data_IF_928409584824
#
_entry.id   IF_928409584824
#
_cell.length_a   1.000
_cell.length_b   1.000
_cell.length_c   1.000
_cell.angle_alpha   90.00
_cell.angle_beta   90.00
_cell.angle_gamma   90.00
#
_symmetry.space_group_name_H-M   'P 1'
#
loop_
_entity.id
_entity.type
_entity.pdbx_description
1 polymer ?
#
# COMPACT_ATOMS: atom_id res chain seq x y z
N UNK A 1 -17.27 -1.40 -6.54
CA UNK A 1 -16.19 -1.83 -5.69
C UNK A 1 -14.67 -1.96 -6.39
N UNK A 2 -14.15 -1.43 -5.66
CA UNK A 2 -12.77 -1.66 -6.23
C UNK A 2 -11.88 -1.94 -5.24
N UNK A 3 -10.77 -3.20 -6.18
CA UNK A 3 -10.04 -3.60 -5.77
C UNK A 3 -8.72 -3.70 -6.78
N UNK A 4 -7.22 -3.31 -6.09
CA UNK A 4 -5.74 -2.68 -6.36
C UNK A 4 -4.95 -3.43 -5.88
N UNK A 5 -4.18 -4.08 -6.68
CA UNK A 5 -2.81 -4.26 -5.80
C UNK A 5 -1.50 -4.26 -6.77
N UNK A 6 -0.52 -3.32 -5.72
CA UNK A 6 0.95 -3.00 -6.89
C UNK A 6 1.99 -4.21 -5.68
N UNK A 7 2.95 -3.75 -7.20
CA UNK A 7 4.68 -4.39 -6.27
C UNK A 7 5.12 -3.43 -7.31
N UNK A 8 5.73 -3.11 -5.95
CA UNK A 8 7.26 -1.94 -6.02
C UNK A 8 8.42 -2.85 -5.71
N UNK A 9 9.37 -2.23 -6.72
CA UNK A 9 10.95 -2.65 -6.81
C UNK A 9 11.08 -1.35 -6.75
N UNK A 10 12.42 -1.91 -5.45
CA UNK A 10 13.06 -0.49 -4.95
C UNK A 10 14.76 -0.74 -4.99
N UNK A 11 14.98 -0.18 -6.58
CA UNK A 11 16.35 -0.15 -6.63
C UNK A 11 17.58 1.06 -6.83
N UNK A 12 18.34 1.53 -6.00
CA UNK A 12 18.85 2.49 -5.93
C UNK A 12 19.55 2.74 -8.02
N UNK A 13 19.71 4.19 -8.17
CA UNK A 13 19.40 4.83 -9.69
C UNK A 13 21.62 4.86 -9.39
N UNK A 14 22.30 4.96 -8.34
CA UNK A 14 23.36 5.59 -8.14
C UNK A 14 23.88 4.44 -6.97
N UNK A 15 25.00 3.51 -7.36
CA UNK A 15 25.58 2.33 -6.33
C UNK A 15 24.64 1.12 -6.55
N UNK A 16 25.20 0.19 -6.32
CA UNK A 16 24.33 -1.05 -6.84
C UNK A 16 23.42 -1.31 -5.17
N UNK A 17 22.98 -0.70 -4.44
CA UNK A 17 22.06 -1.20 -3.22
C UNK A 17 20.52 -1.55 -3.66
N UNK A 18 20.47 -2.76 -2.94
CA UNK A 18 19.03 -3.07 -3.23
C UNK A 18 18.23 -2.64 -1.96
N UNK A 19 17.02 -1.49 -2.38
CA UNK A 19 16.88 -1.45 -1.30
C UNK A 19 15.20 -2.30 -0.33
N UNK A 20 14.80 -2.99 -1.85
CA UNK A 20 14.33 -4.62 -1.42
C UNK A 20 12.81 -4.12 -2.03
N UNK A 21 11.50 -4.81 -1.78
CA UNK A 21 10.29 -5.08 -2.61
C UNK A 21 9.20 -4.68 -1.33
N UNK A 22 8.27 -4.13 -2.48
CA UNK A 22 6.62 -3.96 -1.69
C UNK A 22 5.65 -4.25 -2.25
N UNK A 23 4.96 -5.51 -2.06
CA UNK A 23 3.82 -5.15 -2.01
C UNK A 23 2.22 -4.55 -1.53
N UNK A 24 1.48 -3.99 -2.16
CA UNK A 24 0.38 -3.16 -1.78
C UNK A 24 -1.27 -3.84 -2.21
N UNK A 25 -1.94 -3.37 -1.37
CA UNK A 25 -3.25 -3.92 -1.60
C UNK A 25 -4.55 -2.67 -0.89
N UNK A 26 -5.24 -2.79 -2.30
CA UNK A 26 -6.62 -1.62 -1.66
C UNK A 26 -7.80 -2.38 -2.07
N UNK A 27 -8.68 -2.31 -0.89
CA UNK A 27 -10.17 -2.50 -1.03
C UNK A 27 -11.23 -1.58 -1.01
N UNK A 28 -11.74 -1.35 -1.41
CA UNK A 28 -11.93 0.46 -1.56
C UNK A 28 -13.96 -0.21 -2.09
N UNK A 29 -15.03 0.46 -1.34
CA UNK A 29 -15.95 0.41 -1.27
C UNK A 29 -16.93 1.71 -1.10
N UNK A 30 -18.25 1.89 -1.98
CA UNK A 30 -19.37 3.01 -2.23
C UNK A 30 -20.19 2.70 -1.21
N UNK A 31 -20.40 2.89 -0.20
CA UNK A 31 -21.78 2.38 0.50
C UNK A 31 -22.71 2.64 0.35
N UNK A 32 -23.17 3.70 0.07
CA UNK A 32 -24.18 5.21 -0.24
C UNK A 32 -23.44 6.34 -0.98
N UNK A 33 -24.42 6.85 -1.36
CA UNK A 33 -24.27 8.44 -1.77
C UNK A 33 -23.09 8.99 -1.06
N UNK A 34 -23.79 9.08 0.12
CA UNK A 34 -22.52 10.39 1.39
C UNK A 34 -21.16 9.34 1.75
N UNK A 35 -21.38 7.91 1.48
CA UNK A 35 -20.33 6.96 2.38
C UNK A 35 -19.77 5.85 1.35
N UNK A 36 -18.02 6.13 1.74
CA UNK A 36 -17.35 5.07 0.69
C UNK A 36 -16.47 4.80 1.73
N UNK A 37 -15.92 3.78 1.65
CA UNK A 37 -14.79 3.06 2.92
C UNK A 37 -13.69 2.13 2.48
N UNK A 38 -12.60 2.12 2.56
CA UNK A 38 -11.36 1.59 2.35
C UNK A 38 -10.21 1.05 3.08
N UNK A 39 -10.12 -0.24 2.49
CA UNK A 39 -8.80 -1.01 3.34
C UNK A 39 -7.49 -0.67 2.76
N UNK A 40 -6.50 -0.66 3.36
CA UNK A 40 -5.16 -0.70 2.54
C UNK A 40 -4.39 -1.65 3.61
N UNK A 41 -3.24 -2.21 2.81
CA UNK A 41 -2.46 -3.08 3.33
C UNK A 41 -1.22 -2.90 2.43
N UNK A 42 0.05 -2.65 3.24
CA UNK A 42 1.61 -2.96 2.60
C UNK A 42 2.19 -4.01 3.40
N UNK A 43 2.64 -4.61 2.83
CA UNK A 43 3.69 -5.20 3.42
C UNK A 43 5.17 -5.34 2.11
N UNK A 44 6.26 -4.87 2.99
CA UNK A 44 7.71 -4.34 2.42
C UNK A 44 8.27 -5.28 3.23
N UNK A 45 9.47 -5.91 2.64
CA UNK A 45 10.65 -6.75 2.50
C UNK A 45 11.59 -5.63 2.75
N UNK A 46 12.74 -6.19 3.36
CA UNK A 46 14.41 -4.99 3.18
C UNK A 46 14.69 -6.39 2.98
N UNK A 47 15.78 -6.18 1.87
CA UNK A 47 17.50 -6.53 1.69
C UNK A 47 18.44 -5.95 2.37
N UNK A 48 18.89 -4.73 1.65
CA UNK A 48 20.37 -4.56 2.00
C UNK A 48 20.36 -3.64 3.14
N UNK A 49 18.67 -2.80 3.36
CA UNK A 49 18.67 -1.61 3.82
C UNK A 49 16.90 -1.58 4.73
N UNK A 50 17.29 -1.24 5.84
CA UNK A 50 15.85 -0.76 6.67
C UNK A 50 15.31 -2.59 7.33
N UNK A 51 14.36 -2.66 7.44
CA UNK A 51 14.17 -3.86 8.39
C UNK A 51 11.99 -3.74 7.90
N UNK A 52 12.02 -5.41 7.50
CA UNK A 52 10.72 -5.42 7.34
C UNK A 52 9.22 -4.86 7.76
N UNK A 53 8.60 -4.57 7.39
CA UNK A 53 7.66 -3.12 7.46
C UNK A 53 6.01 -3.81 6.88
N UNK A 54 5.64 -4.27 8.08
CA UNK A 54 3.93 -4.41 7.54
C UNK A 54 3.14 -2.93 7.88
N UNK A 55 2.31 -2.18 6.76
CA UNK A 55 1.27 -1.64 7.57
C UNK A 55 -0.07 -1.63 7.07
N UNK A 56 -1.29 -1.15 7.87
CA UNK A 56 -2.64 -1.20 7.11
C UNK A 56 -3.53 -0.23 7.74
N UNK A 57 -4.60 0.45 7.25
CA UNK A 57 -4.57 1.85 7.06
C UNK A 57 -6.55 1.08 6.87
N UNK A 58 -7.36 2.05 7.91
CA UNK A 58 -8.65 1.86 7.14
C UNK A 58 -9.33 3.56 7.05
N UNK A 59 -10.08 3.72 5.94
CA UNK A 59 -10.33 4.90 5.63
C UNK A 59 -11.96 4.90 5.61
N UNK A 60 -12.11 6.28 5.91
CA UNK A 60 -13.88 6.35 5.34
C UNK A 60 -14.02 7.93 5.33
N UNK A 61 -14.53 8.02 3.76
CA UNK A 61 -14.67 9.81 2.76
C UNK A 61 -16.47 9.62 3.12
N UNK A 62 -16.67 10.95 3.52
CA UNK A 62 -18.07 11.55 3.94
C UNK A 62 -18.51 12.40 3.31
N UNK A 63 -19.23 12.78 2.23
CA UNK A 63 -19.41 13.49 1.80
C UNK A 63 -20.93 14.46 2.33
N UNK A 64 -21.03 15.73 2.38
CA UNK A 64 -22.11 16.74 3.17
C UNK A 64 -22.74 17.52 2.30
#
# INVERSE_FOLDING_TARGET
>A
MKLVAFYHDFSADEGSTDYGTELDFLVAKKVNDNLAVAVKYASYSADDYATDTDKMWLQADINF
#
